data_IF_493882356561
#
_entry.id   IF_493882356561
#
_cell.length_a   1.000
_cell.length_b   1.000
_cell.length_c   1.000
_cell.angle_alpha   90.00
_cell.angle_beta   90.00
_cell.angle_gamma   90.00
#
_symmetry.space_group_name_H-M   'P 1'
#
loop_
_entity.id
_entity.type
_entity.pdbx_description
1 polymer ?
#
# COMPACT_ATOMS: atom_id res chain seq x y z
N UNK A 1 -34.20 8.94 -3.50
CA UNK A 1 -32.97 8.43 -3.44
C UNK A 1 -31.84 8.21 -4.02
N UNK A 2 -30.38 7.97 -3.78
CA UNK A 2 -30.01 7.78 -5.00
C UNK A 2 -28.24 7.99 -3.93
N UNK A 3 -27.97 7.35 -2.89
CA UNK A 3 -26.44 7.29 -2.06
C UNK A 3 -25.47 6.69 -3.42
N UNK A 4 -25.13 7.69 -3.52
CA UNK A 4 -23.56 8.03 -4.10
C UNK A 4 -22.93 6.71 -3.82
N UNK A 5 -22.88 5.80 -5.07
CA UNK A 5 -21.95 4.79 -4.57
C UNK A 5 -20.51 5.53 -4.24
N UNK A 6 -20.17 5.31 -3.31
CA UNK A 6 -18.52 5.88 -2.76
C UNK A 6 -17.89 4.52 -2.97
N UNK A 7 -17.48 3.99 -3.71
CA UNK A 7 -16.64 2.52 -4.10
C UNK A 7 -15.74 2.48 -2.81
N UNK A 8 -15.68 2.36 -1.71
CA UNK A 8 -15.11 1.88 -0.83
C UNK A 8 -14.72 0.67 -1.13
N UNK A 9 -13.19 0.94 -1.13
CA UNK A 9 -12.53 -0.13 -1.93
C UNK A 9 -12.57 -1.29 -1.07
N UNK A 10 -13.00 -1.79 -0.37
CA UNK A 10 -13.35 -3.27 0.67
C UNK A 10 -12.80 -4.47 0.26
N UNK A 11 -11.97 -4.37 0.50
CA UNK A 11 -10.69 -6.05 0.04
C UNK A 11 -9.48 -6.06 0.71
N UNK A 12 -8.70 -7.00 0.67
CA UNK A 12 -7.34 -6.71 0.70
C UNK A 12 -6.25 -7.13 0.05
N UNK A 13 -5.28 -6.38 -0.31
CA UNK A 13 -4.04 -7.09 -0.91
C UNK A 13 -2.74 -7.49 -0.59
N UNK A 14 -2.21 -8.72 -1.13
CA UNK A 14 -0.95 -9.25 -0.69
C UNK A 14 0.23 -8.66 -1.91
N UNK A 15 1.33 -8.00 -0.71
CA UNK A 15 2.58 -7.71 -1.07
C UNK A 15 3.39 -7.76 -0.51
N UNK A 16 4.74 -8.87 -1.18
CA UNK A 16 5.80 -9.02 0.02
C UNK A 16 5.36 -10.38 0.81
N UNK A 17 4.15 -10.69 0.90
CA UNK A 17 3.93 -11.96 1.64
C UNK A 17 3.03 -11.27 2.86
N UNK A 18 3.01 -10.34 3.05
CA UNK A 18 2.29 -9.23 4.02
C UNK A 18 0.68 -8.85 2.93
N UNK A 19 -0.37 -9.41 4.07
CA UNK A 19 -1.65 -8.64 3.40
C UNK A 19 -2.38 -7.41 3.99
N UNK A 20 -2.84 -6.24 2.83
CA UNK A 20 -3.12 -5.04 3.44
C UNK A 20 -4.49 -4.62 2.99
N UNK A 21 -5.35 -3.69 3.79
CA UNK A 21 -6.49 -3.53 3.70
C UNK A 21 -6.66 -2.33 3.16
N UNK A 22 -7.36 -2.25 2.02
CA UNK A 22 -7.51 -1.44 0.55
C UNK A 22 -8.17 0.00 1.43
N UNK A 23 -8.89 -0.23 1.92
CA UNK A 23 -9.63 1.13 2.54
C UNK A 23 -8.21 2.16 3.70
N UNK A 24 -7.50 1.09 4.68
CA UNK A 24 -5.36 1.67 4.58
C UNK A 24 -4.69 2.23 4.06
N UNK A 25 -4.86 1.55 3.17
CA UNK A 25 -3.25 1.61 1.65
C UNK A 25 -4.15 1.92 0.44
N UNK A 26 -4.95 2.72 0.24
CA UNK A 26 -5.87 3.22 -1.08
C UNK A 26 -4.72 3.48 -2.08
N UNK A 27 -3.55 4.49 -1.64
CA UNK A 27 -2.44 4.92 -2.59
C UNK A 27 -1.37 3.64 -2.95
N UNK A 28 -1.11 2.85 -2.00
CA UNK A 28 -0.28 1.46 -2.54
C UNK A 28 -1.29 0.86 -3.15
N UNK A 29 -2.48 0.47 -2.92
CA UNK A 29 -3.42 -0.22 -3.69
C UNK A 29 -3.81 0.18 -5.31
N UNK A 30 -3.39 1.61 -5.30
CA UNK A 30 -3.43 2.02 -6.68
C UNK A 30 -2.26 1.68 -7.34
N UNK A 31 -0.83 1.78 -6.72
CA UNK A 31 0.59 1.86 -7.50
C UNK A 31 0.43 0.22 -7.96
N UNK A 32 -0.14 -1.16 -6.43
CA UNK A 32 -0.37 -2.15 -6.86
C UNK A 32 -0.79 -2.56 -7.72
N UNK A 33 -1.83 -2.20 -8.71
CA UNK A 33 -2.77 -2.06 -9.83
C UNK A 33 -1.68 -1.96 -10.87
N UNK A 34 -1.05 -0.62 -10.61
CA UNK A 34 -0.75 -0.24 -11.79
C UNK A 34 0.97 -1.02 -12.49
N UNK A 35 1.71 -0.80 -11.13
CA UNK A 35 3.01 -1.35 -11.03
C UNK A 35 3.28 -1.92 -9.60
N UNK A 36 2.84 -3.40 -9.83
CA UNK A 36 3.00 -3.94 -8.61
C UNK A 36 4.39 -4.29 -8.17
N UNK A 37 5.34 -4.64 -9.30
CA UNK A 37 6.81 -5.01 -9.30
C UNK A 37 7.23 -4.06 -8.94
N UNK A 38 7.20 -2.54 -9.02
CA UNK A 38 7.79 -1.22 -8.41
C UNK A 38 7.42 -0.90 -7.26
N UNK A 39 5.98 -1.28 -6.96
CA UNK A 39 5.50 -1.24 -5.09
C UNK A 39 6.63 -2.30 -4.25
N UNK A 40 6.74 -3.19 -5.12
CA UNK A 40 7.51 -4.48 -4.26
C UNK A 40 8.68 -3.96 -3.95
N UNK A 41 9.44 -3.57 -5.31
CA UNK A 41 10.82 -2.82 -5.01
C UNK A 41 11.15 -1.79 -4.06
N UNK A 42 10.37 -1.28 -3.92
CA UNK A 42 10.26 0.23 -2.97
C UNK A 42 10.00 -0.40 -1.29
N UNK A 43 8.96 -1.25 -1.38
CA UNK A 43 8.65 -1.99 -0.11
C UNK A 43 9.91 -2.51 0.56
N UNK A 44 10.33 -3.12 -0.26
CA UNK A 44 11.33 -3.92 0.19
C UNK A 44 12.98 -3.06 0.15
N UNK A 45 13.06 -1.73 -0.32
CA UNK A 45 14.14 -0.95 -0.34
C UNK A 45 14.05 -0.08 0.78
N UNK A 46 12.80 0.30 1.18
CA UNK A 46 12.61 0.93 2.56
C UNK A 46 12.35 -0.08 3.60
N UNK A 47 12.14 -1.43 3.49
CA UNK A 47 12.00 -2.26 4.57
C UNK A 47 13.72 -2.75 4.82
N UNK A 48 14.43 -2.66 3.58
CA UNK A 48 15.76 -3.29 3.74
C UNK A 48 16.81 -1.61 4.60
N UNK A 49 15.99 -0.89 4.40
CA UNK A 49 16.76 0.48 4.77
C UNK A 49 16.73 0.97 6.37
N UNK A 50 15.20 0.47 6.62
CA UNK A 50 14.99 -0.03 8.01
C UNK A 50 15.64 -1.23 8.77
N UNK A 51 16.52 -0.81 9.88
CA UNK A 51 17.35 -2.23 10.36
C UNK A 51 16.03 -3.18 11.32
N UNK A 52 14.95 -2.94 11.35
CA UNK A 52 14.02 -3.33 11.57
C UNK A 52 12.85 -4.28 10.89
N UNK A 53 13.35 -4.29 9.01
CA UNK A 53 12.96 -4.59 8.34
C UNK A 53 11.59 -5.13 7.85
N UNK A 54 10.59 -4.45 8.46
CA UNK A 54 9.56 -4.80 8.65
C UNK A 54 8.67 -4.17 7.20
N UNK A 55 8.27 -5.14 6.27
CA UNK A 55 7.12 -4.82 5.41
C UNK A 55 6.01 -3.90 5.73
N UNK A 56 5.47 -3.91 6.87
CA UNK A 56 4.51 -3.14 7.37
C UNK A 56 4.65 -1.77 7.28
N UNK A 57 5.81 -1.67 8.44
CA UNK A 57 6.45 -0.40 8.66
C UNK A 57 6.79 0.57 7.67
N UNK A 58 7.03 -0.32 6.72
CA UNK A 58 7.58 0.31 5.22
C UNK A 58 6.50 0.82 4.60
N UNK A 59 5.03 -0.13 4.39
CA UNK A 59 4.02 -0.34 3.81
C UNK A 59 3.23 1.37 4.18
N UNK A 60 3.31 1.72 5.95
CA UNK A 60 2.64 3.18 6.35
C UNK A 60 3.75 3.80 5.82
N UNK A 61 5.17 3.86 5.74
CA UNK A 61 6.32 4.81 5.51
C UNK A 61 5.40 5.39 4.56
N UNK A 62 5.54 4.24 3.04
CA UNK A 62 5.27 4.61 1.88
C UNK A 62 4.21 5.20 1.48
N UNK A 63 3.12 4.85 2.29
CA UNK A 63 1.33 5.57 2.24
C UNK A 63 1.73 6.94 2.13
N UNK A 64 2.22 6.88 3.65
CA UNK A 64 2.38 8.28 3.78
C UNK A 64 2.86 9.03 2.88
N UNK A 65 4.40 8.71 2.38
CA UNK A 65 5.15 9.53 0.95
C UNK A 65 4.52 9.80 0.06
N UNK A 66 3.30 9.06 -0.56
CA UNK A 66 2.48 8.96 -1.72
C UNK A 66 1.48 10.28 -1.09
N UNK A 67 1.24 10.36 0.08
CA UNK A 67 0.31 11.39 0.72
C UNK A 67 0.75 12.57 0.54
N UNK A 68 1.87 13.02 0.62
CA UNK A 68 2.54 14.48 0.54
C UNK A 68 3.56 14.72 -0.52
N UNK A 69 4.05 13.64 -1.05
CA UNK A 69 4.19 13.98 -2.75
C UNK A 69 3.31 14.32 -3.82
#
# INVERSE_FOLDING_TARGET
>A
MNAAHSSEHTGTFTVLGESFEIKHFPRLYNMYCTSPDNLERQLQGIADAWHEGSIRSAAVAFESDLQHG
#
